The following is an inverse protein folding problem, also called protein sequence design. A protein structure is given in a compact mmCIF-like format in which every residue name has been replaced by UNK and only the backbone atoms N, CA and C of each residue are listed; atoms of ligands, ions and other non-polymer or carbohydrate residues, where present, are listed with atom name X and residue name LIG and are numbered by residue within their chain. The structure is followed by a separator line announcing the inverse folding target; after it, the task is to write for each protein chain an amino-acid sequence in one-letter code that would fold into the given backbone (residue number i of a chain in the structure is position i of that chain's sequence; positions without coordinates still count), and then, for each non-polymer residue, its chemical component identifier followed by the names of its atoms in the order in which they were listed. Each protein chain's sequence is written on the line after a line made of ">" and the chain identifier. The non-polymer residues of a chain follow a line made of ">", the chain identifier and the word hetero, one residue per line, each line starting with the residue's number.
data_IF_152398187437
#
_entry.id   IF_152398187437
#
_cell.length_a   1.000
_cell.length_b   1.000
_cell.length_c   1.000
_cell.angle_alpha   90.00
_cell.angle_beta   90.00
_cell.angle_gamma   90.00
#
_symmetry.space_group_name_H-M   'P 1'
#
loop_
_entity.id
_entity.type
_entity.pdbx_description
1 polymer ?
#
# COMPACT_ATOMS: atom_id res chain seq x y z
N UNK A 1 -10.50 -1.12 -9.81
CA UNK A 1 -11.43 -0.98 -8.57
C UNK A 1 -12.44 -1.16 -9.10
N UNK A 2 -12.75 -0.91 -10.17
CA UNK A 2 -14.63 -1.22 -10.77
C UNK A 2 -15.00 -2.08 -10.57
N UNK A 3 -13.94 -3.58 -11.97
CA UNK A 3 -13.69 -4.72 -11.75
C UNK A 3 -14.11 -5.38 -10.74
N UNK A 4 -13.40 -5.43 -9.63
CA UNK A 4 -13.49 -6.04 -8.37
C UNK A 4 -14.81 -5.35 -7.59
N UNK A 5 -15.00 -4.73 -7.04
CA UNK A 5 -16.13 -4.38 -6.48
C UNK A 5 -17.86 -4.38 -7.76
N UNK A 6 -17.58 -4.90 -9.07
CA UNK A 6 -18.68 -5.50 -9.40
C UNK A 6 -18.79 -6.76 -9.69
N UNK A 7 -17.53 -7.63 -8.90
CA UNK A 7 -17.25 -9.15 -8.96
C UNK A 7 -18.01 -9.43 -7.57
N UNK A 8 -16.79 -8.39 -6.16
CA UNK A 8 -17.60 -8.56 -4.99
C UNK A 8 -18.16 -8.25 -4.60
N UNK A 9 -18.86 -6.55 -4.80
CA UNK A 9 -19.80 -5.81 -4.23
C UNK A 9 -21.33 -6.00 -3.73
N UNK A 10 -21.66 -7.05 -4.35
CA UNK A 10 -22.50 -8.37 -4.01
C UNK A 10 -22.94 -8.17 -2.49
N UNK A 11 -22.00 -9.10 -2.06
CA UNK A 11 -21.95 -10.28 -0.45
C UNK A 11 -21.35 -9.05 0.59
N UNK A 12 -20.59 -8.03 0.95
CA UNK A 12 -19.84 -7.14 1.85
C UNK A 12 -20.29 -5.71 1.39
N UNK A 13 -21.43 -5.57 2.76
CA UNK A 13 -21.42 -4.25 2.34
C UNK A 13 -20.92 -3.38 3.70
N UNK A 14 -20.23 -3.81 4.82
CA UNK A 14 -19.07 -3.70 5.42
C UNK A 14 -17.65 -2.64 5.19
N UNK A 15 -17.28 -3.75 4.95
CA UNK A 15 -15.67 -2.96 4.13
C UNK A 15 -15.63 -3.71 2.55
N UNK A 16 -14.52 -2.57 2.18
CA UNK A 16 -14.49 -3.09 0.19
C UNK A 16 -13.64 -3.53 0.25
N UNK A 17 -12.74 -4.69 1.34
CA UNK A 17 -11.87 -5.69 0.96
C UNK A 17 -12.84 -6.51 2.49
N UNK A 18 -12.94 -7.33 2.33
CA UNK A 18 -13.65 -8.83 3.23
C UNK A 18 -12.45 -9.18 3.92
N UNK A 19 -12.60 -9.84 5.11
CA UNK A 19 -11.45 -10.81 5.40
C UNK A 19 -12.35 -11.82 5.65
N UNK A 20 -11.61 -13.20 5.82
CA UNK A 20 -11.87 -14.34 5.57
C UNK A 20 -13.04 -14.68 6.74
N UNK A 21 -13.32 -14.25 7.87
CA UNK A 21 -14.31 -14.08 8.82
C UNK A 21 -15.05 -12.93 8.51
N UNK A 22 -16.29 -12.92 8.17
CA UNK A 22 -16.78 -11.61 8.13
C UNK A 22 -17.73 -11.36 9.58
N UNK A 23 -17.94 -10.02 9.78
CA UNK A 23 -17.92 -8.93 9.37
C UNK A 23 -16.37 -8.16 9.45
N UNK A 24 -15.39 -9.13 9.42
CA UNK A 24 -14.28 -8.47 9.94
C UNK A 24 -13.60 -7.92 8.41
N UNK A 25 -12.76 -6.69 8.30
CA UNK A 25 -12.18 -6.27 7.01
C UNK A 25 -10.54 -7.29 6.63
N UNK A 26 -10.21 -7.02 5.99
CA UNK A 26 -8.57 -7.89 5.38
C UNK A 26 -7.73 -7.14 6.14
N UNK A 27 -7.36 -8.47 6.93
CA UNK A 27 -6.06 -7.95 8.18
C UNK A 27 -4.79 -7.38 7.35
N UNK A 28 -4.08 -6.90 8.26
CA UNK A 28 -2.14 -6.48 7.62
C UNK A 28 -1.80 -7.65 7.28
N UNK A 29 -1.78 -8.70 8.40
CA UNK A 29 -1.04 -9.91 8.57
C UNK A 29 -1.54 -10.18 7.11
N UNK A 30 -2.44 -10.56 6.98
CA UNK A 30 -3.14 -11.52 5.49
C UNK A 30 -2.75 -10.52 4.29
N UNK A 31 -2.71 -9.21 4.50
CA UNK A 31 -2.13 -8.23 2.61
C UNK A 31 -0.40 -8.97 3.22
N UNK A 32 0.28 -9.14 4.34
CA UNK A 32 1.87 -9.10 3.94
C UNK A 32 1.86 -10.76 3.43
N UNK A 33 1.01 -11.67 4.02
CA UNK A 33 0.91 -13.24 3.30
C UNK A 33 0.51 -13.26 2.10
N UNK A 34 -0.54 -12.77 1.47
CA UNK A 34 -0.72 -12.11 0.15
C UNK A 34 0.57 -12.07 -0.90
N UNK A 35 1.39 -11.24 -0.08
CA UNK A 35 2.27 -10.54 -0.94
C UNK A 35 3.90 -11.39 -0.64
N UNK A 36 3.87 -12.20 0.37
CA UNK A 36 4.83 -13.43 -0.02
C UNK A 36 4.47 -14.37 -0.70
N UNK A 37 3.59 -14.54 -0.77
CA UNK A 37 3.24 -15.98 -1.90
C UNK A 37 3.24 -15.20 -3.19
N UNK A 38 2.57 -13.95 -3.24
CA UNK A 38 3.29 -13.34 -5.11
C UNK A 38 4.95 -13.34 -4.87
N UNK A 39 5.49 -12.78 -4.50
CA UNK A 39 6.87 -13.32 -4.15
C UNK A 39 7.23 -14.19 -4.28
N UNK A 40 7.44 -15.54 -3.69
CA UNK A 40 7.47 -16.81 -3.62
C UNK A 40 7.26 -17.13 -5.29
N UNK A 41 6.38 -16.56 -5.47
CA UNK A 41 5.83 -17.81 -6.88
C UNK A 41 6.22 -17.28 -8.32
N UNK A 42 7.52 -15.66 -7.95
CA UNK A 42 7.88 -15.28 -9.11
C UNK A 42 8.94 -15.38 -8.87
N UNK A 43 9.65 -15.99 -7.64
CA UNK A 43 11.25 -15.82 -7.38
C UNK A 43 11.71 -14.82 -7.50
N UNK A 44 11.08 -14.18 -6.20
CA UNK A 44 11.89 -12.56 -6.60
C UNK A 44 13.11 -12.91 -4.88
N UNK A 45 14.30 -12.56 -5.16
CA UNK A 45 15.34 -12.67 -4.19
C UNK A 45 14.94 -11.76 -3.47
N UNK A 46 14.07 -10.76 -3.08
CA UNK A 46 14.31 -9.22 -2.42
C UNK A 46 12.70 -10.16 -1.57
N UNK A 47 12.58 -9.39 -0.24
CA UNK A 47 11.77 -9.74 0.66
C UNK A 47 10.64 -8.04 0.69
N UNK A 48 9.47 -8.69 -0.27
CA UNK A 48 8.25 -7.92 -0.71
C UNK A 48 7.47 -6.92 0.63
N UNK A 49 7.19 -6.15 0.87
CA UNK A 49 6.44 -6.06 2.30
C UNK A 49 5.22 -4.68 1.59
N UNK A 50 4.26 -4.31 2.16
CA UNK A 50 3.21 -3.18 1.63
C UNK A 50 4.01 -1.80 2.10
N UNK A 51 4.88 -1.88 2.84
CA UNK A 51 5.52 -0.34 3.19
C UNK A 51 6.21 -0.42 2.27
N UNK A 52 6.97 -0.94 1.36
CA UNK A 52 7.95 -0.38 0.10
C UNK A 52 7.30 0.06 -0.79
N UNK A 53 5.86 -0.48 -0.88
CA UNK A 53 5.37 0.24 -1.85
C UNK A 53 4.88 1.41 -1.80
N UNK A 54 4.90 2.34 -0.40
CA UNK A 54 4.63 3.40 -0.24
C UNK A 54 6.08 4.39 -0.05
N UNK A 55 7.14 3.59 0.41
CA UNK A 55 8.46 3.96 0.10
C UNK A 55 8.09 4.49 -1.62
N UNK A 56 8.15 3.22 -1.95
CA UNK A 56 8.17 3.76 -3.98
C UNK A 56 7.72 4.60 -4.27
N UNK A 57 6.81 4.79 -3.74
CA UNK A 57 5.34 5.88 -4.29
C UNK A 57 5.77 7.25 -3.58
N UNK A 58 6.27 7.17 -2.57
CA UNK A 58 6.97 8.68 -2.03
C UNK A 58 8.43 9.00 -2.87
N UNK A 59 8.87 8.01 -3.30
CA UNK A 59 10.52 8.34 -4.05
C UNK A 59 10.11 8.57 -4.99
N UNK A 60 8.89 8.14 -6.08
CA UNK A 60 8.92 8.44 -7.50
C UNK A 60 8.17 9.67 -7.60
N UNK A 61 7.62 10.48 -6.51
CA UNK A 61 6.79 11.11 -6.50
C UNK A 61 8.07 12.57 -6.74
N UNK A 62 9.23 12.64 -5.64
CA UNK A 62 10.25 13.24 -5.60
C UNK A 62 11.18 13.60 -7.16
N UNK A 63 11.24 12.20 -7.85
CA UNK A 63 11.63 12.08 -8.60
C UNK A 63 11.55 12.87 -9.42
N UNK A 64 9.96 12.78 -9.55
CA UNK A 64 9.13 14.09 -10.97
C UNK A 64 9.04 15.13 -10.44
N UNK A 65 9.82 15.91 -8.91
CA UNK A 65 9.84 16.83 -8.50
C UNK A 65 8.92 17.43 -7.81
N UNK A 66 7.80 16.44 -7.50
CA UNK A 66 6.55 16.90 -6.76
C UNK A 66 6.80 17.79 -5.68
N UNK A 67 5.81 18.37 -5.09
CA UNK A 67 6.36 19.17 -4.10
C UNK A 67 6.11 18.52 -2.61
N UNK A 68 7.03 18.35 -1.65
CA UNK A 68 7.20 17.31 -0.97
C UNK A 68 6.29 18.21 0.06
N UNK A 69 5.51 19.22 0.19
CA UNK A 69 4.62 19.25 1.12
C UNK A 69 3.06 18.36 0.36
N UNK A 70 2.61 18.74 -0.95
CA UNK A 70 1.71 17.81 -1.21
C UNK A 70 2.30 16.33 -1.21
N UNK A 71 3.07 15.86 -1.32
CA UNK A 71 3.73 14.52 -1.27
C UNK A 71 3.45 14.32 0.10
N UNK A 72 3.65 15.28 1.42
CA UNK A 72 3.23 14.71 2.71
C UNK A 72 1.52 14.69 2.47
N UNK A 73 0.48 15.68 2.10
CA UNK A 73 -0.19 15.23 2.35
C UNK A 73 -0.96 14.29 1.93
N UNK A 74 -0.34 13.68 0.14
CA UNK A 74 -1.05 12.79 -0.39
C UNK A 74 -0.90 10.87 0.44
N UNK A 75 0.56 10.79 1.40
CA UNK A 75 0.68 9.96 2.17
C UNK A 75 0.06 10.55 3.38
N UNK A 76 -0.33 11.45 3.93
CA UNK A 76 -1.31 11.34 5.45
C UNK A 76 0.08 11.63 6.26
N UNK A 77 0.73 12.15 6.16
CA UNK A 77 1.93 12.31 7.31
C UNK A 77 1.97 13.24 8.26
N UNK A 78 1.90 13.44 9.53
CA UNK A 78 1.86 14.32 10.68
C UNK A 78 2.78 15.42 10.69
N UNK A 79 3.82 15.33 10.37
CA UNK A 79 5.03 16.05 9.84
C UNK A 79 5.55 15.76 8.54
N UNK A 80 6.49 17.06 8.45
CA UNK A 80 7.13 17.09 7.06
C UNK A 80 8.69 16.51 7.04
N UNK A 81 8.89 16.08 8.60
CA UNK A 81 10.21 15.71 8.60
C UNK A 81 10.20 14.29 8.67
N UNK A 82 8.58 13.39 8.56
CA UNK A 82 8.08 12.24 8.72
C UNK A 82 8.13 11.64 6.83
N UNK A 83 8.40 12.86 5.90
CA UNK A 83 8.08 12.64 4.55
C UNK A 83 9.63 12.97 4.37
N UNK A 84 9.82 13.65 4.69
CA UNK A 84 11.85 14.14 4.41
C UNK A 84 12.98 12.99 4.67
N UNK A 85 12.57 11.92 4.93
CA UNK A 85 12.85 9.99 5.45
C UNK A 85 13.31 10.37 3.99
N UNK A 86 12.60 10.69 2.21
CA UNK A 86 12.70 10.26 1.60
C UNK A 86 13.70 11.17 0.40
N UNK A 87 13.78 12.10 0.91
CA UNK A 87 15.35 12.98 0.03
C UNK A 87 16.61 12.72 1.11
N UNK A 88 16.48 11.54 1.73
CA UNK A 88 17.74 11.01 2.39
C UNK A 88 18.06 9.96 1.28
N UNK A 89 17.29 9.52 0.43
CA UNK A 89 17.38 7.81 0.27
C UNK A 89 17.73 8.03 -1.44
N UNK A 90 18.81 8.30 -1.41
CA UNK A 90 19.88 8.35 -3.14
C UNK A 90 20.82 7.70 -2.77
#
# INVERSE_FOLDING_TARGET
>A
LETYINKTGKESKDFLFPGKHLPKPLSEQSVRLILKRIVEQNSLSKTITPHMFRHSFATMLLDIDVDIRYIQQILGHSSISVTQIYTHVS
#
